data_IF_281441288119
#
_entry.id   IF_281441288119
#
_cell.length_a   1.000
_cell.length_b   1.000
_cell.length_c   1.000
_cell.angle_alpha   90.00
_cell.angle_beta   90.00
_cell.angle_gamma   90.00
#
_symmetry.space_group_name_H-M   'P 1'
#
loop_
_entity.id
_entity.type
_entity.pdbx_description
1 polymer ?
#
# COMPACT_ATOMS: atom_id res chain seq x y z
N UNK A 1 9.13 -2.15 -56.36
CA UNK A 1 8.79 -0.73 -56.10
C UNK A 1 8.93 -0.36 -54.66
N UNK A 2 10.84 -0.38 -54.52
CA UNK A 2 11.36 1.16 -54.60
C UNK A 2 11.18 1.90 -53.17
N UNK A 3 11.23 1.53 -52.17
CA UNK A 3 12.29 1.72 -51.15
C UNK A 3 12.57 3.65 -51.30
N UNK A 4 12.78 3.76 -49.30
CA UNK A 4 13.16 5.19 -49.25
C UNK A 4 13.68 4.87 -47.93
N UNK A 5 14.95 5.08 -47.55
CA UNK A 5 15.79 4.49 -46.66
C UNK A 5 16.77 5.41 -46.10
N UNK A 6 16.78 6.53 -45.33
CA UNK A 6 17.92 6.98 -44.34
C UNK A 6 17.38 7.19 -43.72
N UNK A 7 18.59 7.32 -41.89
CA UNK A 7 19.34 6.74 -41.39
C UNK A 7 20.18 8.22 -42.05
N UNK A 8 20.81 9.11 -40.36
CA UNK A 8 22.27 8.76 -39.59
C UNK A 8 22.29 9.82 -39.07
N UNK A 9 22.90 9.16 -37.59
CA UNK A 9 23.67 9.92 -36.71
C UNK A 9 23.25 10.42 -35.79
N UNK A 10 23.25 11.00 -34.51
CA UNK A 10 24.46 10.75 -33.45
C UNK A 10 24.80 11.94 -33.06
N UNK A 11 24.95 12.50 -32.12
CA UNK A 11 25.83 13.02 -30.70
C UNK A 11 25.59 13.12 -29.25
N UNK A 12 26.22 12.84 -28.35
CA UNK A 12 25.80 12.89 -26.93
C UNK A 12 26.49 14.16 -26.71
N UNK A 13 25.90 14.63 -25.60
CA UNK A 13 26.48 15.41 -24.68
C UNK A 13 25.95 15.23 -23.21
N UNK A 14 26.24 14.95 -22.35
CA UNK A 14 27.63 15.56 -21.58
C UNK A 14 27.30 16.87 -21.30
N UNK A 15 26.58 17.10 -20.40
CA UNK A 15 27.08 18.82 -19.48
C UNK A 15 26.86 18.31 -18.29
N UNK A 16 27.99 18.70 -17.70
CA UNK A 16 28.82 18.94 -17.01
C UNK A 16 28.90 20.09 -16.60
N UNK A 17 28.81 20.83 -15.81
CA UNK A 17 29.86 21.69 -14.89
C UNK A 17 29.23 23.92 -14.96
N UNK A 18 29.01 23.67 -13.93
CA UNK A 18 29.26 25.38 -13.64
C UNK A 18 28.04 26.34 -13.43
N UNK A 19 27.93 27.03 -11.88
CA UNK A 19 28.87 27.19 -11.28
C UNK A 19 28.54 28.49 -10.17
N UNK A 20 28.20 28.73 -9.16
CA UNK A 20 28.39 29.93 -8.22
C UNK A 20 28.26 28.90 -7.12
N UNK A 21 29.42 29.32 -6.26
CA UNK A 21 30.90 29.41 -5.85
C UNK A 21 30.37 31.01 -5.03
N UNK A 22 30.64 30.67 -3.77
CA UNK A 22 31.18 31.57 -2.48
C UNK A 22 31.69 30.95 -1.24
N UNK A 23 32.51 30.11 -1.43
CA UNK A 23 33.82 30.53 -0.78
C UNK A 23 33.43 31.14 0.45
N UNK A 24 34.17 30.62 1.67
CA UNK A 24 35.46 30.86 2.12
C UNK A 24 35.52 29.79 3.40
N UNK A 25 36.87 29.29 4.01
CA UNK A 25 38.34 29.83 3.53
C UNK A 25 38.87 28.25 4.76
N UNK A 26 39.33 27.37 4.43
CA UNK A 26 41.20 27.27 4.58
C UNK A 26 41.54 27.16 5.90
N UNK A 27 42.20 26.11 6.40
CA UNK A 27 43.47 25.75 6.37
C UNK A 27 44.15 24.63 6.85
N UNK A 28 44.47 23.88 6.37
CA UNK A 28 45.77 22.97 6.87
C UNK A 28 47.03 23.83 6.88
N UNK A 29 47.75 23.44 7.94
CA UNK A 29 49.09 23.55 7.32
C UNK A 29 50.16 23.06 8.49
N UNK A 30 50.64 21.87 8.54
CA UNK A 30 52.25 21.51 8.65
C UNK A 30 52.84 22.44 8.44
N UNK A 31 53.62 23.12 10.61
CA UNK A 31 54.88 23.53 10.25
C UNK A 31 54.98 23.86 11.61
N UNK A 32 56.26 22.95 12.03
CA UNK A 32 57.48 23.39 13.06
C UNK A 32 58.27 24.83 12.52
N UNK A 33 58.89 25.32 13.28
CA UNK A 33 59.93 25.18 14.18
C UNK A 33 60.31 26.00 15.27
N UNK A 34 60.94 25.09 16.00
CA UNK A 34 62.22 26.30 16.83
C UNK A 34 61.85 27.29 18.18
N UNK A 35 62.20 26.66 19.39
CA UNK A 35 63.36 27.13 20.24
C UNK A 35 63.35 27.55 22.04
N UNK A 36 63.81 27.06 22.44
CA UNK A 36 63.46 26.88 24.16
C UNK A 36 64.44 26.34 24.75
N UNK A 37 66.19 27.17 24.24
CA UNK A 37 67.13 26.35 25.03
C UNK A 37 66.87 26.25 26.34
N UNK A 38 67.31 25.87 27.66
CA UNK A 38 68.13 26.24 28.44
C UNK A 38 68.67 24.80 29.58
N UNK A 39 70.31 25.37 29.41
CA UNK A 39 71.69 24.46 30.31
C UNK A 39 71.85 24.14 31.37
N UNK A 40 72.00 23.16 31.67
CA UNK A 40 72.64 22.84 32.94
C UNK A 40 71.58 21.41 33.32
N UNK A 41 72.18 20.64 34.16
CA UNK A 41 73.96 20.28 34.39
C UNK A 41 74.26 18.66 34.19
N UNK A 42 75.23 18.64 34.15
CA UNK A 42 76.21 17.55 34.20
C UNK A 42 76.05 16.23 34.92
N UNK A 43 75.51 14.85 34.58
CA UNK A 43 75.74 13.84 35.45
C UNK A 43 76.44 12.43 33.58
N UNK A 44 77.80 12.94 33.41
CA UNK A 44 78.38 11.88 32.27
C UNK A 44 78.08 10.42 33.41
N UNK A 45 77.10 9.57 33.28
CA UNK A 45 77.42 8.17 33.73
C UNK A 45 77.03 7.10 32.26
N UNK A 46 78.27 6.20 32.34
CA UNK A 46 77.87 5.67 31.19
C UNK A 46 76.87 4.73 31.20
N UNK A 47 75.70 4.76 30.48
CA UNK A 47 74.91 4.34 30.11
C UNK A 47 75.54 3.00 29.05
N UNK A 48 75.43 2.20 30.12
CA UNK A 48 75.82 0.75 28.87
C UNK A 48 74.97 0.51 27.86
N UNK A 49 75.45 0.97 26.82
CA UNK A 49 74.52 0.13 25.28
C UNK A 49 74.21 -1.15 25.82
N UNK A 50 73.23 -0.95 26.46
CA UNK A 50 72.16 -2.73 26.46
C UNK A 50 71.90 -2.68 24.68
N UNK A 51 73.39 -3.56 23.81
CA UNK A 51 72.78 -4.36 22.81
C UNK A 51 71.56 -5.00 23.50
N UNK A 52 70.64 -4.83 23.44
CA UNK A 52 69.13 -5.93 23.19
C UNK A 52 69.44 -6.48 22.31
N UNK A 53 69.98 -8.11 22.79
CA UNK A 53 69.69 -8.90 21.25
C UNK A 53 68.38 -8.55 20.97
N UNK A 54 68.16 -8.43 20.01
CA UNK A 54 66.81 -8.40 19.33
C UNK A 54 66.80 -10.14 19.50
N UNK A 55 65.35 -10.55 20.23
CA UNK A 55 65.11 -11.78 20.51
C UNK A 55 64.52 -11.89 19.36
N UNK A 56 64.73 -13.25 18.66
CA UNK A 56 64.46 -13.54 17.38
C UNK A 56 62.71 -14.13 18.56
N UNK A 57 61.58 -13.41 17.57
CA UNK A 57 59.93 -14.29 17.72
C UNK A 57 60.30 -15.27 17.74
N UNK A 58 59.69 -15.67 19.00
CA UNK A 58 59.76 -17.51 19.47
C UNK A 58 58.50 -17.94 18.22
N UNK A 59 58.21 -19.15 17.53
CA UNK A 59 57.44 -19.43 16.48
C UNK A 59 56.17 -19.92 17.23
N UNK A 60 56.06 -20.12 18.60
CA UNK A 60 55.03 -20.07 19.54
C UNK A 60 53.96 -18.68 19.48
N UNK A 61 54.98 -17.78 19.75
CA UNK A 61 54.35 -16.21 19.99
C UNK A 61 53.49 -15.77 18.43
N UNK A 62 54.33 -16.05 17.54
CA UNK A 62 53.62 -15.45 15.90
C UNK A 62 52.43 -16.69 15.88
N UNK A 63 52.34 -18.22 16.68
CA UNK A 63 51.09 -18.69 16.18
C UNK A 63 50.20 -18.37 16.71
N UNK A 64 50.29 -18.32 17.85
CA UNK A 64 49.27 -17.86 19.25
C UNK A 64 48.86 -16.15 18.76
N UNK A 65 49.79 -15.49 18.14
CA UNK A 65 48.66 -14.21 17.42
C UNK A 65 48.08 -14.47 16.37
N UNK A 66 48.53 -14.89 15.33
CA UNK A 66 47.80 -15.63 14.32
C UNK A 66 46.68 -16.48 14.85
N UNK A 67 46.13 -17.10 15.78
CA UNK A 67 44.94 -18.08 16.61
C UNK A 67 44.07 -16.81 17.14
N UNK A 68 44.67 -16.21 17.95
CA UNK A 68 43.97 -15.08 18.51
C UNK A 68 43.06 -13.94 17.46
N UNK A 69 43.69 -13.66 16.31
CA UNK A 69 43.57 -12.55 14.99
C UNK A 69 42.44 -12.96 14.60
N UNK A 70 42.96 -14.53 13.92
CA UNK A 70 41.73 -15.44 13.59
C UNK A 70 40.41 -15.77 14.36
N UNK A 71 40.53 -15.72 15.85
CA UNK A 71 39.04 -15.80 16.35
C UNK A 71 38.41 -14.31 16.17
N UNK A 72 39.38 -13.42 16.21
CA UNK A 72 38.46 -11.96 16.76
C UNK A 72 38.23 -11.69 15.22
N UNK A 73 38.81 -12.16 14.05
CA UNK A 73 38.20 -11.93 12.60
C UNK A 73 37.25 -12.13 12.69
N UNK A 74 36.87 -14.15 12.80
CA UNK A 74 35.74 -14.88 12.35
C UNK A 74 34.45 -14.05 14.00
N UNK A 75 34.45 -13.77 14.82
CA UNK A 75 33.92 -12.82 15.74
C UNK A 75 33.39 -11.61 14.91
N UNK A 76 34.21 -10.87 14.52
CA UNK A 76 33.68 -9.54 13.91
C UNK A 76 33.04 -10.09 12.38
N UNK A 77 32.88 -10.94 12.04
CA UNK A 77 32.27 -11.50 10.34
C UNK A 77 31.44 -12.14 10.92
N UNK A 78 31.03 -12.72 11.93
CA UNK A 78 29.71 -13.62 12.60
C UNK A 78 28.90 -12.39 12.36
N UNK A 79 29.01 -11.78 13.26
CA UNK A 79 28.01 -10.20 13.93
C UNK A 79 27.93 -9.29 12.46
N UNK A 80 28.75 -9.19 11.89
CA UNK A 80 28.58 -8.16 10.83
C UNK A 80 27.94 -8.83 9.37
N UNK A 81 27.80 -10.10 9.40
CA UNK A 81 27.35 -11.12 8.60
C UNK A 81 25.24 -11.33 9.20
N UNK A 82 24.88 -11.35 10.65
CA UNK A 82 24.15 -11.31 10.88
C UNK A 82 23.37 -10.41 10.82
N UNK A 83 23.88 -8.91 10.86
CA UNK A 83 23.42 -7.14 10.98
C UNK A 83 22.70 -7.20 9.46
N UNK A 84 23.98 -7.62 9.20
CA UNK A 84 23.56 -7.15 7.19
C UNK A 84 22.35 -8.58 6.60
N UNK A 85 22.09 -9.38 7.00
CA UNK A 85 21.21 -10.55 6.80
C UNK A 85 19.96 -10.33 7.42
N UNK A 86 20.21 -9.56 8.50
CA UNK A 86 18.70 -9.25 9.05
C UNK A 86 18.43 -7.90 8.62
N UNK A 87 18.85 -6.32 8.26
CA UNK A 87 18.81 -5.64 7.45
C UNK A 87 18.23 -6.07 5.68
N UNK A 88 19.07 -6.74 5.60
CA UNK A 88 18.31 -7.39 4.14
C UNK A 88 16.72 -7.66 4.04
N UNK A 89 16.31 -8.41 5.07
CA UNK A 89 15.35 -9.17 5.69
C UNK A 89 14.44 -8.08 6.22
N UNK A 90 14.61 -7.22 6.65
CA UNK A 90 14.17 -5.92 7.19
C UNK A 90 13.55 -5.17 5.94
N UNK A 91 14.62 -4.76 5.13
CA UNK A 91 13.92 -4.34 4.03
C UNK A 91 13.05 -4.29 2.95
N UNK A 92 12.80 -6.18 2.75
CA UNK A 92 12.03 -6.58 1.88
C UNK A 92 11.12 -6.73 2.83
N UNK A 93 10.70 -6.98 4.08
CA UNK A 93 9.74 -6.81 4.88
C UNK A 93 8.84 -5.91 4.79
N UNK A 94 9.81 -4.38 4.96
CA UNK A 94 9.11 -2.92 4.63
C UNK A 94 8.90 -2.88 2.86
N UNK A 95 9.08 -3.29 2.77
CA UNK A 95 8.64 -3.07 1.05
C UNK A 95 7.58 -3.96 1.07
N UNK A 96 7.17 -5.24 1.45
CA UNK A 96 6.10 -5.97 1.16
C UNK A 96 5.13 -5.23 2.21
N UNK A 97 5.38 -4.70 3.20
CA UNK A 97 4.32 -3.94 3.95
C UNK A 97 3.83 -3.05 3.15
N UNK A 98 4.43 -1.89 2.39
CA UNK A 98 4.25 -1.01 1.91
C UNK A 98 3.23 -0.68 0.53
N UNK A 99 3.81 -2.51 -0.34
CA UNK A 99 2.68 -2.69 -1.03
C UNK A 99 0.94 -3.36 -1.05
N UNK A 100 1.28 -3.65 0.53
CA UNK A 100 0.04 -3.86 1.69
C UNK A 100 -1.05 -2.65 1.48
N UNK A 101 -0.02 -1.65 2.40
CA UNK A 101 -0.44 -0.25 2.82
C UNK A 101 -1.15 0.51 2.21
N UNK A 102 -0.14 0.37 0.64
CA UNK A 102 -0.54 1.06 -0.86
C UNK A 102 -2.36 0.62 -1.36
N UNK A 103 -2.32 -1.15 -1.40
CA UNK A 103 -3.60 -2.05 -1.93
C UNK A 103 -4.74 -1.23 -0.50
N UNK A 104 -4.37 -1.38 1.02
CA UNK A 104 -5.11 -1.02 1.66
C UNK A 104 -5.93 0.93 1.61
N UNK A 105 -4.50 1.48 1.16
CA UNK A 105 -5.09 2.89 1.18
C UNK A 105 -6.17 2.97 -0.08
N UNK A 106 -5.92 1.95 -1.21
CA UNK A 106 -6.85 2.32 -2.59
C UNK A 106 -8.48 2.14 -1.84
N UNK A 107 -8.53 1.11 -1.28
CA UNK A 107 -9.42 0.57 -0.86
C UNK A 107 -10.04 1.14 0.10
N UNK A 108 -9.61 2.22 1.18
CA UNK A 108 -10.14 3.26 2.04
C UNK A 108 -10.85 4.17 1.07
N UNK A 109 -9.98 4.61 0.75
CA UNK A 109 -10.24 5.90 -0.88
C UNK A 109 -11.93 5.53 -1.19
N UNK A 110 -11.63 4.19 -2.16
CA UNK A 110 -12.27 3.71 -2.77
C UNK A 110 -14.02 3.70 -1.84
N UNK A 111 -14.08 3.05 -0.55
CA UNK A 111 -15.05 3.04 0.55
C UNK A 111 -15.76 4.57 0.49
N UNK A 112 -14.23 5.20 1.38
CA UNK A 112 -14.77 6.38 1.69
C UNK A 112 -15.45 7.56 0.22
N UNK A 113 -15.03 7.38 -1.10
CA UNK A 113 -15.82 7.43 -1.96
C UNK A 113 -17.05 6.88 -2.89
N UNK A 114 -17.89 6.32 -1.76
CA UNK A 114 -18.94 5.29 -1.86
C UNK A 114 -20.07 6.85 -2.83
N UNK A 115 -20.78 6.36 -3.15
CA UNK A 115 -21.88 6.86 -3.69
C UNK A 115 -22.99 6.20 -3.63
N UNK A 116 -24.65 7.14 -3.06
CA UNK A 116 -25.64 6.43 -2.69
C UNK A 116 -27.05 7.72 -3.36
N UNK A 117 -27.60 7.31 -4.35
CA UNK A 117 -27.90 8.42 -4.20
C UNK A 117 -29.34 8.84 -3.56
N UNK A 118 -29.43 10.21 -3.29
CA UNK A 118 -30.32 10.61 -2.43
C UNK A 118 -32.13 10.03 -2.48
N UNK A 119 -32.56 9.88 -1.52
CA UNK A 119 -33.64 9.04 -1.77
C UNK A 119 -34.18 10.52 -2.87
N UNK A 120 -34.71 9.73 -3.63
CA UNK A 120 -35.63 10.75 -4.39
C UNK A 120 -37.41 11.11 -3.31
N UNK A 121 -37.36 12.22 -3.04
CA UNK A 121 -38.36 12.28 -2.22
C UNK A 121 -39.73 12.22 -3.59
N UNK A 122 -40.27 11.09 -2.89
CA UNK A 122 -41.63 11.29 -3.30
C UNK A 122 -42.52 12.56 -2.62
N UNK A 123 -42.24 13.69 -3.53
CA UNK A 123 -43.10 14.88 -3.33
C UNK A 123 -44.35 14.20 -3.65
N UNK A 124 -45.44 13.81 -2.36
CA UNK A 124 -46.47 13.65 -2.47
C UNK A 124 -46.92 14.72 -2.96
N UNK A 125 -46.77 15.61 -4.32
CA UNK A 125 -48.02 16.32 -4.24
C UNK A 125 -48.87 15.88 -3.78
N UNK A 126 -49.71 16.37 -3.22
CA UNK A 126 -51.54 16.21 -2.94
C UNK A 126 -51.92 17.55 -4.27
N UNK A 127 -52.50 16.82 -5.03
CA UNK A 127 -53.11 17.03 -5.86
C UNK A 127 -54.38 17.00 -5.66
N UNK A 128 -54.64 17.92 -4.95
CA UNK A 128 -56.31 17.99 -5.06
C UNK A 128 -56.84 18.07 -6.27
N UNK A 129 -57.33 17.19 -6.29
CA UNK A 129 -58.51 16.92 -8.04
C UNK A 129 -59.27 18.06 -8.13
N UNK A 130 -58.95 18.54 -9.38
CA UNK A 130 -59.80 19.74 -10.10
C UNK A 130 -59.51 19.18 -11.93
N UNK A 131 -60.48 18.98 -12.31
CA UNK A 131 -60.52 18.23 -13.60
C UNK A 131 -59.80 19.66 -14.30
N UNK A 132 -58.50 19.09 -14.75
CA UNK A 132 -57.96 19.81 -16.67
C UNK A 132 -57.00 19.13 -17.41
N UNK A 133 -57.86 18.32 -18.35
CA UNK A 133 -56.86 17.95 -19.18
C UNK A 133 -55.78 19.12 -20.17
N UNK A 134 -54.86 18.34 -20.03
CA UNK A 134 -54.06 18.87 -21.48
C UNK A 134 -52.25 18.68 -21.35
N UNK A 135 -51.99 17.36 -22.13
CA UNK A 135 -50.99 17.80 -22.65
C UNK A 135 -49.34 18.15 -21.94
N UNK A 136 -48.67 16.57 -22.00
CA UNK A 136 -46.89 16.78 -21.92
C UNK A 136 -46.43 15.99 -22.12
N UNK A 137 -45.50 15.94 -22.91
CA UNK A 137 -44.91 15.28 -23.65
C UNK A 137 -43.98 14.72 -22.93
N UNK A 138 -43.31 13.34 -22.49
CA UNK A 138 -42.05 12.73 -22.17
C UNK A 138 -41.28 13.52 -21.17
N UNK A 139 -41.29 13.04 -19.59
CA UNK A 139 -40.30 12.68 -18.84
C UNK A 139 -40.57 11.34 -18.38
N UNK A 140 -39.68 10.97 -18.88
CA UNK A 140 -39.53 9.20 -18.36
C UNK A 140 -38.98 9.40 -16.91
N UNK A 141 -40.19 9.61 -16.05
CA UNK A 141 -40.05 9.31 -14.46
C UNK A 141 -39.09 7.96 -14.68
N UNK A 142 -37.88 8.06 -14.24
CA UNK A 142 -37.09 6.86 -13.77
C UNK A 142 -37.82 6.18 -12.67
N UNK A 143 -38.98 6.15 -12.32
CA UNK A 143 -38.86 5.16 -11.08
C UNK A 143 -37.88 4.31 -10.62
N UNK A 144 -36.76 4.55 -9.51
CA UNK A 144 -35.71 3.54 -9.12
C UNK A 144 -36.80 2.12 -8.93
N UNK A 145 -36.51 1.22 -9.25
CA UNK A 145 -36.71 0.25 -9.69
C UNK A 145 -35.68 -0.15 -7.97
N UNK A 146 -36.99 -0.88 -6.72
CA UNK A 146 -36.32 -1.54 -5.91
C UNK A 146 -35.37 -2.58 -6.09
N UNK A 147 -34.02 -2.24 -6.71
CA UNK A 147 -33.33 -3.44 -7.25
C UNK A 147 -32.17 -2.72 -6.55
N UNK A 148 -31.11 -3.64 -5.48
CA UNK A 148 -29.80 -2.73 -4.94
C UNK A 148 -28.57 -2.73 -5.91
N UNK A 149 -28.93 -1.84 -7.00
CA UNK A 149 -27.80 -1.63 -7.57
C UNK A 149 -26.84 -0.48 -7.27
N UNK A 150 -27.36 0.35 -6.02
CA UNK A 150 -26.42 1.12 -5.65
C UNK A 150 -25.85 0.96 -4.21
N UNK A 151 -26.89 0.03 -3.77
CA UNK A 151 -25.89 -0.79 -2.37
C UNK A 151 -24.78 -1.57 -2.24
N UNK A 152 -24.50 -1.52 -0.98
CA UNK A 152 -23.22 -2.41 -0.42
C UNK A 152 -23.53 -4.27 -0.89
N UNK A 153 -22.66 -4.73 -1.89
CA UNK A 153 -23.08 -6.72 -1.71
C UNK A 153 -21.70 -6.44 -1.43
N UNK A 154 -21.73 -7.77 -0.21
CA UNK A 154 -20.97 -8.72 0.55
C UNK A 154 -20.63 -10.02 0.52
N UNK A 155 -20.33 -10.87 -0.55
CA UNK A 155 -20.39 -12.20 -0.22
C UNK A 155 -18.84 -13.17 0.69
N UNK A 156 -19.34 -13.64 1.92
CA UNK A 156 -18.39 -13.81 2.84
C UNK A 156 -17.88 -15.44 2.12
N UNK A 157 -16.73 -15.57 2.09
CA UNK A 157 -15.78 -16.57 1.26
C UNK A 157 -15.03 -17.50 2.09
N UNK A 158 -15.20 -17.29 3.78
CA UNK A 158 -14.27 -17.97 4.60
C UNK A 158 -14.08 -16.79 5.29
N UNK A 159 -13.25 -16.99 6.65
CA UNK A 159 -12.07 -16.53 7.70
C UNK A 159 -10.44 -16.83 7.33
N UNK A 160 -10.04 -15.77 8.15
CA UNK A 160 -8.67 -16.09 8.39
C UNK A 160 -7.77 -15.84 7.15
N UNK A 161 -6.73 -16.65 6.64
CA UNK A 161 -5.92 -16.44 5.53
C UNK A 161 -5.63 -16.90 4.40
N UNK A 162 -7.04 -17.73 4.39
CA UNK A 162 -7.57 -18.08 3.66
C UNK A 162 -9.13 -17.73 2.54
N UNK A 163 -9.26 -16.56 3.56
CA UNK A 163 -10.56 -15.78 3.28
C UNK A 163 -10.54 -14.83 1.94
N UNK A 164 -11.32 -15.15 1.05
CA UNK A 164 -11.67 -14.92 -0.18
C UNK A 164 -13.30 -13.84 -0.70
N UNK A 165 -13.05 -13.02 0.73
CA UNK A 165 -14.10 -12.31 0.31
C UNK A 165 -14.69 -11.59 -0.80
N UNK A 166 -15.59 -11.14 -1.43
CA UNK A 166 -16.17 -10.39 -2.41
C UNK A 166 -16.34 -9.30 -1.98
N UNK A 167 -16.78 -8.05 -2.34
CA UNK A 167 -17.38 -6.52 -1.97
C UNK A 167 -17.23 -5.89 -3.23
N UNK A 168 -18.57 -5.75 -3.14
CA UNK A 168 -19.11 -4.08 -4.54
C UNK A 168 -19.78 -3.49 -4.01
N UNK A 169 -19.39 -2.21 -4.38
CA UNK A 169 -20.12 -1.02 -4.33
C UNK A 169 -20.03 -0.55 -5.19
N UNK A 170 -20.92 1.23 -5.05
CA UNK A 170 -20.56 2.36 -6.29
C UNK A 170 -20.05 3.54 -5.91
N UNK A 171 -19.48 3.74 -6.31
CA UNK A 171 -18.25 5.26 -6.10
C UNK A 171 -18.10 5.91 -7.59
N UNK A 172 -17.22 7.13 -7.00
CA UNK A 172 -16.59 8.01 -7.43
C UNK A 172 -15.03 8.37 -7.75
N UNK A 173 -14.61 8.74 -8.30
CA UNK A 173 -13.27 9.17 -8.40
C UNK A 173 -12.26 7.81 -8.87
N UNK A 174 -10.76 8.01 -8.71
CA UNK A 174 -9.97 6.76 -9.40
C UNK A 174 -9.32 5.97 -8.34
N UNK A 175 -9.70 6.23 -7.40
CA UNK A 175 -9.02 4.93 -6.08
C UNK A 175 -9.61 2.99 -7.11
N UNK A 176 -8.76 2.30 -6.76
CA UNK A 176 -8.67 0.78 -7.49
C UNK A 176 -9.39 0.82 -9.25
N UNK A 177 -8.90 1.97 -9.93
CA UNK A 177 -9.18 1.71 -10.93
C UNK A 177 -7.37 1.98 -11.41
N UNK A 178 -7.63 1.44 -13.37
CA UNK A 178 -6.38 1.68 -13.83
C UNK A 178 -5.97 3.21 -14.28
N UNK A 179 -4.71 3.58 -14.34
CA UNK A 179 -4.45 4.91 -14.41
C UNK A 179 -4.98 4.82 -15.90
N UNK A 180 -6.23 6.14 -16.33
CA UNK A 180 -6.17 6.79 -17.41
C UNK A 180 -7.69 5.94 -17.19
N UNK A 181 -8.20 5.12 -16.46
CA UNK A 181 -9.95 4.58 -17.31
C UNK A 181 -10.81 5.66 -17.30
N UNK A 182 -11.41 5.24 -18.27
CA UNK A 182 -12.48 6.16 -18.42
C UNK A 182 -13.64 6.26 -17.69
N UNK A 183 -13.78 5.13 -16.83
CA UNK A 183 -15.14 5.33 -15.23
C UNK A 183 -14.13 6.38 -14.52
N UNK A 184 -12.84 6.88 -14.77
CA UNK A 184 -12.66 7.77 -13.50
C UNK A 184 -13.15 9.27 -13.69
N UNK A 185 -14.00 9.44 -14.51
CA UNK A 185 -14.49 10.74 -15.08
C UNK A 185 -16.10 10.31 -14.22
N UNK A 186 -16.50 9.67 -13.55
CA UNK A 186 -18.05 9.52 -13.45
C UNK A 186 -18.71 8.54 -12.34
N UNK A 187 -19.68 7.94 -12.09
CA UNK A 187 -20.32 6.86 -11.66
C UNK A 187 -19.45 5.61 -11.95
N UNK A 188 -19.28 4.60 -10.99
CA UNK A 188 -18.75 3.57 -11.60
C UNK A 188 -19.04 2.75 -10.09
N UNK A 189 -19.34 0.99 -10.58
CA UNK A 189 -19.38 -0.16 -9.10
C UNK A 189 -17.93 -0.72 -9.71
N UNK A 190 -17.64 -1.09 -8.54
CA UNK A 190 -16.71 -1.86 -8.14
C UNK A 190 -16.51 -2.93 -7.71
N UNK A 191 -15.93 -4.18 -8.17
CA UNK A 191 -16.13 -5.56 -7.06
C UNK A 191 -14.67 -5.91 -7.25
N UNK A 192 -14.03 -6.20 -5.75
CA UNK A 192 -12.90 -6.15 -5.21
C UNK A 192 -13.25 -7.81 -4.75
N UNK A 193 -11.78 -8.97 -5.13
CA UNK A 193 -11.68 -10.12 -4.84
C UNK A 193 -10.50 -10.69 -4.79
N UNK A 194 -10.15 -11.74 -4.22
CA UNK A 194 -8.91 -12.52 -4.43
C UNK A 194 -8.90 -13.50 -5.49
N UNK A 195 -7.99 -13.30 -6.72
CA UNK A 195 -8.15 -13.99 -7.41
C UNK A 195 -6.92 -14.58 -8.50
N UNK A 196 -6.44 -15.28 -8.86
CA UNK A 196 -5.24 -16.03 -9.58
C UNK A 196 -4.74 -15.21 -10.30
N UNK A 197 -3.83 -14.61 -10.78
CA UNK A 197 -3.26 -13.98 -11.60
C UNK A 197 -2.13 -14.57 -12.56
N UNK A 198 -2.28 -15.68 -12.60
CA UNK A 198 -1.24 -16.89 -13.04
C UNK A 198 0.15 -16.73 -12.94
N UNK A 199 0.91 -15.28 -12.36
CA UNK A 199 2.25 -15.39 -12.15
C UNK A 199 2.87 -15.09 -11.15
N UNK A 200 2.02 -14.09 -10.45
CA UNK A 200 1.95 -14.55 -8.69
C UNK A 200 1.42 -14.93 -7.65
N UNK A 201 0.69 -15.86 -8.17
CA UNK A 201 -0.92 -16.51 -7.69
C UNK A 201 -1.86 -15.40 -6.98
N UNK A 202 -2.43 -15.78 -6.08
CA UNK A 202 -3.49 -15.37 -5.64
C UNK A 202 -3.30 -13.39 -5.70
N UNK A 203 -3.38 -12.87 -5.64
CA UNK A 203 -3.70 -11.15 -6.49
C UNK A 203 -5.11 -10.79 -5.72
N UNK A 204 -4.88 -9.37 -5.31
CA UNK A 204 -6.60 -8.54 -5.18
C UNK A 204 -6.80 -8.21 -6.52
N UNK A 205 -7.83 -8.95 -7.35
CA UNK A 205 -8.54 -8.48 -8.28
C UNK A 205 -9.10 -7.37 -8.75
N UNK A 206 -9.32 -6.30 -8.87
CA UNK A 206 -10.56 -5.00 -9.45
C UNK A 206 -11.64 -5.38 -10.82
N UNK A 207 -12.60 -5.31 -10.90
CA UNK A 207 -13.04 -4.91 -11.66
C UNK A 207 -14.29 -4.40 -11.43
N UNK A 208 -14.37 -3.10 -12.35
CA UNK A 208 -15.12 -1.95 -12.61
C UNK A 208 -16.29 -1.95 -13.94
N UNK A 209 -17.35 -1.40 -13.62
CA UNK A 209 -18.25 -1.08 -14.59
C UNK A 209 -19.26 0.28 -14.36
N UNK A 210 -20.11 0.44 -15.17
CA UNK A 210 -20.89 1.58 -14.99
C UNK A 210 -22.16 0.75 -14.29
N UNK A 211 -22.74 1.61 -12.87
CA UNK A 211 -23.73 1.19 -12.21
C UNK A 211 -25.37 0.65 -13.25
N UNK A 212 -25.18 1.08 -13.95
CA UNK A 212 -26.99 1.23 -15.22
C UNK A 212 -26.55 -0.24 -15.75
N UNK A 213 -25.70 -1.05 -15.48
CA UNK A 213 -26.07 -2.17 -16.21
C UNK A 213 -27.22 -3.18 -16.08
N UNK A 214 -27.44 -3.22 -17.18
CA UNK A 214 -28.65 -4.19 -16.90
C UNK A 214 -27.93 -5.43 -16.57
N UNK A 215 -28.81 -6.29 -15.69
CA UNK A 215 -28.28 -7.87 -14.96
C UNK A 215 -28.44 -8.84 -15.99
N UNK A 216 -29.37 -8.57 -16.52
CA UNK A 216 -29.94 -9.46 -17.50
C UNK A 216 -28.96 -9.76 -18.78
N UNK A 217 -28.50 -8.64 -19.57
CA UNK A 217 -27.58 -8.88 -20.34
C UNK A 217 -25.84 -8.56 -20.08
N UNK A 218 -26.04 -8.23 -18.76
CA UNK A 218 -24.47 -8.06 -18.41
C UNK A 218 -23.85 -9.18 -17.31
N UNK A 219 -23.11 -9.59 -17.26
CA UNK A 219 -22.20 -10.22 -16.30
C UNK A 219 -20.98 -10.02 -16.22
N UNK A 220 -20.73 -8.97 -15.01
CA UNK A 220 -19.50 -8.25 -14.01
C UNK A 220 -18.04 -9.82 -15.06
N UNK A 221 -18.60 -10.78 -14.42
CA UNK A 221 -17.40 -11.85 -14.21
C UNK A 221 -16.82 -11.70 -16.32
N UNK A 222 -17.75 -11.54 -16.88
CA UNK A 222 -17.39 -11.43 -18.32
C UNK A 222 -15.77 -10.15 -18.65
N UNK A 223 -15.91 -9.26 -17.70
CA UNK A 223 -14.81 -8.12 -17.40
C UNK A 223 -13.82 -8.93 -17.11
N UNK A 224 -12.38 -8.25 -17.65
CA UNK A 224 -10.68 -8.92 -17.56
C UNK A 224 -10.87 -8.12 -15.86
N UNK A 225 -10.14 -8.83 -15.06
CA UNK A 225 -9.59 -8.12 -14.27
C UNK A 225 -8.76 -7.16 -14.31
N UNK A 226 -8.11 -6.34 -13.56
CA UNK A 226 -7.16 -5.79 -12.68
C UNK A 226 -6.65 -6.02 -11.87
N UNK A 227 -5.32 -6.67 -11.57
CA UNK A 227 -4.91 -7.14 -10.48
C UNK A 227 -3.55 -5.75 -10.05
N UNK A 228 -4.42 -5.55 -8.97
CA UNK A 228 -3.35 -4.62 -7.80
C UNK A 228 -2.32 -4.75 -7.26
N UNK A 229 -2.63 -5.90 -6.65
CA UNK A 229 -1.12 -6.13 -5.66
C UNK A 229 -1.36 -8.16 -6.05
N UNK A 230 -0.21 -8.61 -6.09
CA UNK A 230 0.15 -9.81 -6.10
C UNK A 230 0.57 -10.44 -4.53
N UNK A 231 1.01 -9.51 -4.11
CA UNK A 231 1.64 -9.66 -2.41
C UNK A 231 0.36 -10.11 -1.27
N UNK A 232 -1.31 -9.74 -1.75
CA UNK A 232 -2.44 -9.88 -0.80
C UNK A 232 -2.72 -11.64 -1.43
N UNK A 233 -2.66 -12.11 -0.64
CA UNK A 233 -3.22 -13.76 -0.41
C UNK A 233 -4.68 -13.91 0.09
N UNK A 234 -5.03 -13.20 0.81
CA UNK A 234 -6.61 -13.50 1.65
C UNK A 234 -7.15 -11.98 1.55
N UNK A 235 -8.27 -11.78 1.75
CA UNK A 235 -8.88 -10.99 1.86
C UNK A 235 -10.71 -11.25 3.30
N UNK A 236 -10.52 -10.79 3.95
CA UNK A 236 -12.02 -10.45 5.10
C UNK A 236 -12.40 -9.36 5.23
N UNK A 237 -13.97 -9.09 4.96
CA UNK A 237 -14.23 -8.33 5.14
C UNK A 237 -16.08 -8.73 5.91
N UNK A 238 -15.81 -7.74 7.41
CA UNK A 238 -17.31 -7.39 7.97
C UNK A 238 -17.60 -6.11 7.98
N UNK A 239 -19.06 -6.17 8.13
CA UNK A 239 -19.60 -4.76 8.01
C UNK A 239 -20.52 -4.75 9.26
N UNK A 240 -20.57 -3.20 9.25
CA UNK A 240 -21.54 -2.57 10.77
C UNK A 240 -22.83 -1.91 10.00
N UNK A 241 -23.88 -2.23 10.66
CA UNK A 241 -25.24 -1.22 10.15
C UNK A 241 -25.42 -0.50 11.63
N UNK A 242 -24.83 -0.08 12.70
CA UNK A 242 -25.27 0.35 14.02
C UNK A 242 -23.73 0.22 14.74
N UNK A 243 -23.78 1.16 15.74
CA UNK A 243 -22.98 1.08 17.04
C UNK A 243 -23.75 1.63 18.13
N UNK A 244 -23.45 0.46 19.02
CA UNK A 244 -23.82 0.34 20.10
C UNK A 244 -22.59 0.43 21.52
N UNK A 245 -23.35 1.40 22.46
CA UNK A 245 -22.44 1.63 23.88
C UNK A 245 -20.70 1.84 22.83
N UNK A 246 -20.86 2.48 22.34
CA UNK A 246 -19.25 3.17 21.60
C UNK A 246 -18.58 2.04 20.79
N UNK A 247 -19.50 0.43 20.22
CA UNK A 247 -18.84 -0.48 20.03
C UNK A 247 -19.76 -0.76 18.44
N UNK A 248 -18.87 -1.14 17.84
CA UNK A 248 -19.73 -1.14 16.21
C UNK A 248 -20.33 -2.94 15.97
N UNK A 249 -21.68 -3.30 15.88
CA UNK A 249 -22.01 -4.45 15.83
C UNK A 249 -21.95 -5.33 14.25
N UNK A 250 -20.75 -5.75 14.52
CA UNK A 250 -20.47 -6.14 13.55
C UNK A 250 -20.94 -7.31 12.30
N UNK A 251 -20.67 -7.72 11.37
CA UNK A 251 -21.89 -9.04 10.69
C UNK A 251 -21.19 -9.10 9.67
N UNK A 252 -20.67 -10.66 9.30
CA UNK A 252 -20.06 -11.16 8.39
C UNK A 252 -21.24 -11.31 7.46
N UNK A 253 -22.56 -11.19 7.37
CA UNK A 253 -23.36 -11.51 6.16
C UNK A 253 -24.29 -9.87 6.05
N UNK A 254 -24.47 -9.59 4.55
CA UNK A 254 -24.90 -8.35 4.68
C UNK A 254 -25.94 -8.12 3.08
N UNK A 255 -27.05 -9.10 4.00
CA UNK A 255 -28.20 -9.02 2.62
C UNK A 255 -29.91 -8.32 3.51
N UNK A 256 -30.92 -9.31 1.97
CA UNK A 256 -32.44 -8.50 2.25
C UNK A 256 -31.95 -7.37 2.08
N UNK A 257 -33.18 -6.31 2.98
CA UNK A 257 -33.32 -4.54 2.68
C UNK A 257 -32.10 -4.16 2.92
N UNK A 258 -30.57 -4.42 3.36
CA UNK A 258 -29.48 -3.85 3.84
C UNK A 258 -29.01 -3.47 2.37
N UNK A 259 -28.96 -4.89 1.27
CA UNK A 259 -28.20 -4.72 0.46
C UNK A 259 -28.77 -3.81 -0.67
N UNK A 260 -29.33 -3.10 -0.13
CA UNK A 260 -30.06 -1.75 -1.10
C UNK A 260 -29.76 -0.58 -0.38
N UNK A 261 -28.42 -0.72 1.03
CA UNK A 261 -28.00 0.45 2.16
C UNK A 261 -26.44 -0.15 1.60
N UNK A 262 -26.26 0.87 2.29
CA UNK A 262 -24.28 1.37 2.58
C UNK A 262 -24.26 0.84 3.84
N UNK A 263 -23.41 0.08 4.36
CA UNK A 263 -22.96 -0.04 6.12
C UNK A 263 -22.37 1.49 6.20
N UNK A 264 -22.45 1.33 7.79
CA UNK A 264 -22.13 2.63 8.76
C UNK A 264 -20.68 2.64 8.99
N UNK A 265 -20.02 1.52 9.15
CA UNK A 265 -18.67 1.31 8.57
C UNK A 265 -17.83 -0.15 8.08
N UNK A 266 -17.52 -0.39 7.47
CA UNK A 266 -16.75 -1.85 7.07
C UNK A 266 -15.29 -1.96 7.47
N UNK A 267 -14.89 -3.41 8.60
CA UNK A 267 -13.75 -3.26 8.27
C UNK A 267 -12.77 -4.87 7.19
N UNK A 268 -11.97 -4.39 7.12
CA UNK A 268 -11.19 -4.90 5.75
C UNK A 268 -9.71 -5.15 6.31
N UNK A 269 -9.77 -6.93 6.50
CA UNK A 269 -8.36 -7.63 6.83
C UNK A 269 -8.08 -8.02 5.22
N UNK A 270 -6.43 -7.32 5.38
CA UNK A 270 -5.53 -8.19 4.14
C UNK A 270 -4.60 -8.89 4.68
N UNK A 271 -4.12 -10.25 4.23
CA UNK A 271 -2.76 -11.26 4.66
C UNK A 271 -2.47 -11.22 3.09
N UNK A 272 -1.02 -10.69 3.64
CA UNK A 272 0.16 -10.68 3.18
C UNK A 272 0.78 -11.99 3.24
N UNK A 273 1.36 -12.33 1.71
CA UNK A 273 2.39 -13.67 1.59
C UNK A 273 3.76 -13.34 2.74
N UNK A 274 4.04 -14.41 3.69
CA UNK A 274 5.10 -14.25 4.17
C UNK A 274 6.52 -14.01 3.61
N UNK A 275 7.35 -13.25 4.01
CA UNK A 275 8.56 -13.76 3.53
C UNK A 275 9.02 -14.79 3.14
N UNK A 276 9.29 -16.01 4.37
CA UNK A 276 9.57 -17.04 3.99
C UNK A 276 7.76 -18.14 4.44
N UNK A 277 8.09 -19.22 3.74
CA UNK A 277 7.08 -20.07 3.75
C UNK A 277 6.41 -20.89 5.11
N UNK A 278 7.35 -20.54 6.05
CA UNK A 278 6.96 -21.04 7.14
C UNK A 278 6.80 -20.17 8.17
N UNK A 279 6.19 -19.40 7.86
CA UNK A 279 5.80 -18.12 8.49
C UNK A 279 4.47 -17.87 8.64
N UNK A 280 3.49 -17.61 9.52
CA UNK A 280 2.47 -16.91 9.30
C UNK A 280 2.45 -15.24 8.44
N UNK A 281 1.09 -15.75 7.33
CA UNK A 281 0.99 -14.27 6.58
C UNK A 281 1.01 -13.38 7.97
N UNK A 282 1.56 -11.92 7.19
CA UNK A 282 1.26 -10.19 7.93
C UNK A 282 -0.01 -10.22 7.50
N UNK A 283 -0.88 -9.68 8.67
CA UNK A 283 -2.11 -9.45 9.04
C UNK A 283 -2.49 -8.03 8.76
N UNK A 284 -2.97 -7.15 7.85
CA UNK A 284 -3.38 -5.95 8.09
C UNK A 284 -4.60 -5.34 7.85
N UNK A 285 -5.54 -5.07 8.99
CA UNK A 285 -6.25 -4.78 9.40
C UNK A 285 -6.79 -3.03 9.45
N UNK A 286 -7.59 -2.68 8.85
CA UNK A 286 -8.20 -1.22 9.00
C UNK A 286 -10.17 -1.38 9.36
N UNK A 287 -10.66 -0.41 10.13
CA UNK A 287 -11.79 -0.05 10.24
C UNK A 287 -12.01 1.07 9.15
N UNK A 288 -13.30 1.15 8.51
CA UNK A 288 -13.78 2.10 7.63
C UNK A 288 -14.78 2.80 7.89
N UNK A 289 -14.91 3.89 7.87
CA UNK A 289 -16.34 4.73 8.19
C UNK A 289 -16.88 5.08 6.50
N UNK A 290 -17.86 4.70 6.44
CA UNK A 290 -18.81 5.42 4.26
C UNK A 290 -19.62 6.83 5.16
N UNK A 291 -19.08 7.48 5.20
CA UNK A 291 -19.41 9.11 5.44
C UNK A 291 -20.55 9.37 5.02
N UNK A 292 -21.29 8.78 3.71
CA UNK A 292 -22.75 8.87 3.05
C UNK A 292 -23.50 8.06 3.29
N UNK A 293 -22.83 6.97 4.25
CA UNK A 293 -23.92 5.63 4.78
C UNK A 293 -25.47 6.25 5.14
N UNK A 294 -25.25 7.02 6.56
CA UNK A 294 -26.70 7.14 7.08
C UNK A 294 -27.94 8.11 5.90
N UNK A 295 -27.00 8.26 5.02
CA UNK A 295 -28.65 8.84 3.56
C UNK A 295 -29.41 7.59 2.97
N UNK A 296 -28.54 6.19 3.09
CA UNK A 296 -28.73 4.78 2.45
C UNK A 296 -30.32 4.82 3.52
N UNK A 297 -30.21 5.21 4.54
CA UNK A 297 -30.64 4.04 5.75
C UNK A 297 -32.11 4.98 5.78
N UNK A 298 -32.09 6.73 5.92
CA UNK A 298 -33.63 7.65 5.33
C UNK A 298 -34.78 6.84 3.99
N UNK A 299 -35.14 6.12 5.09
CA UNK A 299 -36.63 5.44 4.37
C UNK A 299 -36.90 3.99 5.50
N UNK A 300 -35.81 3.18 5.73
CA UNK A 300 -35.32 1.90 6.46
C UNK A 300 -36.06 1.59 7.56
N UNK A 301 -35.83 2.73 8.40
CA UNK A 301 -36.23 3.24 9.44
C UNK A 301 -37.76 3.20 10.43
N UNK A 302 -38.61 3.36 8.81
CA UNK A 302 -40.39 3.66 9.73
C UNK A 302 -40.87 2.18 9.38
N UNK A 303 -41.19 1.52 10.13
CA UNK A 303 -42.09 0.04 10.93
C UNK A 303 -41.60 0.27 12.10
N UNK A 304 -43.16 0.76 13.20
CA UNK A 304 -42.94 0.15 14.71
C UNK A 304 -43.08 -1.06 14.57
#
# INVERSE_FOLDING_TARGET
>A
MIAQLRTIMNSGQKSEVSGSRSDQSLASVFCLPSSGRRHSDQGWRPSSVVCRLSSGFTLIELLVAVALLGMAMAMTFTTFYSVSKAWQRGTAMADDLDHGEYVMQQIVCGLRSSFFPPSGGQVSTNTVNTNAANNSTNAVSATPTPGGGYGFVLEDHGNGTDARDIISWVKTGTALLRLKDPLSKGLHRVRLSIEDDGDAGSAVAVRAWRPYANSITFDPMEIDPHFVSGKVVGLDCRVAKEMKDDKWDWMEVWEDAATNCLPLAVEITLYLEPLDRNEPPVEIQRTIEIPVAPLSWVGVQKKP
#
